data_IF_648178413927
#
_entry.id   IF_648178413927
#
_cell.length_a   1.000
_cell.length_b   1.000
_cell.length_c   1.000
_cell.angle_alpha   90.00
_cell.angle_beta   90.00
_cell.angle_gamma   90.00
#
_symmetry.space_group_name_H-M   'P 1'
#
loop_
_entity.id
_entity.type
_entity.pdbx_description
1 polymer ?
#
# COMPACT_ATOMS: atom_id res chain seq x y z
N UNK A 1 18.90 23.78 -11.54
CA UNK A 1 18.43 23.50 -10.78
C UNK A 1 17.35 22.71 -11.08
N UNK A 2 16.82 21.08 -11.63
CA UNK A 2 15.94 20.90 -12.15
C UNK A 2 14.16 21.00 -11.20
N UNK A 3 13.15 20.73 -11.81
CA UNK A 3 12.15 20.80 -10.74
C UNK A 3 12.07 19.96 -9.96
N UNK A 4 12.02 19.65 -8.74
CA UNK A 4 11.91 18.66 -7.43
C UNK A 4 10.42 18.02 -8.23
N UNK A 5 10.79 17.08 -9.08
CA UNK A 5 8.88 15.75 -8.96
C UNK A 5 8.99 15.92 -7.98
N UNK A 6 7.91 16.35 -7.33
CA UNK A 6 6.94 16.39 -6.48
C UNK A 6 5.72 15.30 -6.52
N UNK A 7 6.38 14.30 -5.67
CA UNK A 7 5.32 13.76 -5.62
C UNK A 7 4.29 13.40 -4.90
N UNK A 8 3.52 12.10 -4.21
CA UNK A 8 2.48 12.26 -3.52
C UNK A 8 2.37 12.85 -2.25
N UNK A 9 1.47 13.59 -1.34
CA UNK A 9 1.71 14.55 0.00
C UNK A 9 1.65 13.31 0.95
N UNK A 10 1.35 13.73 2.04
CA UNK A 10 1.37 12.67 3.27
C UNK A 10 -0.13 11.97 3.44
N UNK A 11 -0.97 12.71 2.88
CA UNK A 11 -2.17 12.10 2.86
C UNK A 11 -2.68 11.37 1.68
N UNK A 12 -1.99 11.18 0.89
CA UNK A 12 -2.04 9.83 0.14
C UNK A 12 -1.26 9.01 -0.44
N UNK A 13 -1.70 7.80 -0.76
CA UNK A 13 -1.49 7.03 -0.91
C UNK A 13 -1.84 5.70 -1.78
N UNK A 14 -0.47 4.91 -1.86
CA UNK A 14 -0.96 4.23 -3.25
C UNK A 14 -1.34 3.00 -2.59
N UNK A 15 -2.53 2.31 -2.53
CA UNK A 15 -2.95 0.99 -2.37
C UNK A 15 -2.44 -0.01 -3.43
N UNK A 16 -2.09 -1.30 -2.51
CA UNK A 16 -2.12 -2.35 -4.02
C UNK A 16 -2.42 -3.40 -2.75
N UNK A 17 -2.37 -4.69 -3.70
CA UNK A 17 -2.66 -5.99 -3.02
C UNK A 17 -2.33 -6.40 -2.24
N UNK A 18 -0.85 -6.84 -2.63
CA UNK A 18 0.37 -7.60 -1.94
C UNK A 18 1.46 -6.91 -1.91
N UNK A 19 1.82 -7.99 -1.13
CA UNK A 19 3.75 -7.14 -1.12
C UNK A 19 4.62 -7.31 -2.54
N UNK A 20 4.50 -8.33 -3.02
CA UNK A 20 4.70 -8.66 -4.51
C UNK A 20 4.94 -6.96 -4.74
N UNK A 21 3.79 -6.75 -5.58
CA UNK A 21 3.36 -5.49 -6.58
C UNK A 21 3.46 -4.14 -5.42
N UNK A 22 3.41 -4.25 -4.27
CA UNK A 22 3.98 -3.27 -3.75
C UNK A 22 5.40 -3.30 -3.82
N UNK A 23 6.28 -4.03 -3.62
CA UNK A 23 7.56 -3.80 -3.82
C UNK A 23 7.98 -3.88 -5.55
N UNK A 24 7.30 -4.47 -6.39
CA UNK A 24 7.70 -3.50 -7.29
C UNK A 24 7.35 -2.03 -7.28
N UNK A 25 6.40 -1.60 -7.31
CA UNK A 25 5.76 -0.36 -7.46
C UNK A 25 7.19 0.33 -6.61
N UNK A 26 7.41 0.42 -5.23
CA UNK A 26 8.51 0.72 -4.47
C UNK A 26 9.86 1.08 -5.15
N UNK A 27 10.43 -0.10 -6.23
CA UNK A 27 11.41 -0.07 -6.93
C UNK A 27 11.46 0.54 -8.03
N UNK A 28 9.96 0.95 -8.58
CA UNK A 28 9.71 1.63 -9.56
C UNK A 28 9.88 3.58 -9.27
N UNK A 29 8.81 3.50 -8.42
CA UNK A 29 8.66 5.38 -8.12
C UNK A 29 9.48 5.91 -6.81
N UNK A 30 10.22 5.11 -6.27
CA UNK A 30 11.39 5.23 -5.53
C UNK A 30 10.62 5.78 -3.67
N UNK A 31 10.87 6.58 -3.35
CA UNK A 31 10.51 7.54 -2.54
C UNK A 31 9.55 8.57 -2.33
N UNK A 32 8.41 8.59 -3.65
CA UNK A 32 8.20 9.29 -3.75
C UNK A 32 6.34 9.31 -3.87
N UNK A 33 5.90 8.26 -3.02
CA UNK A 33 4.43 8.16 -2.40
C UNK A 33 4.82 7.23 -1.44
N UNK A 34 3.99 7.35 -0.52
CA UNK A 34 3.04 5.96 0.36
C UNK A 34 2.68 4.98 -0.49
N UNK A 35 3.20 3.80 -0.48
CA UNK A 35 2.77 2.50 -0.87
C UNK A 35 2.24 1.32 0.40
N UNK A 36 1.16 1.08 0.08
CA UNK A 36 0.60 0.08 1.19
C UNK A 36 -0.16 -0.99 0.63
N UNK A 37 0.23 -1.83 1.21
CA UNK A 37 -1.06 -3.29 0.85
C UNK A 37 -2.32 -2.79 1.49
N UNK A 38 -3.37 -3.67 0.84
CA UNK A 38 -4.43 -3.21 1.26
C UNK A 38 -5.15 -3.88 2.91
N UNK A 39 -3.95 -5.02 3.12
CA UNK A 39 -3.89 -5.53 4.82
C UNK A 39 -3.22 -4.15 5.19
N UNK A 40 -2.23 -3.38 5.14
CA UNK A 40 -1.72 -2.34 6.13
C UNK A 40 -2.18 -1.62 6.35
N UNK A 41 -3.24 -1.14 5.29
CA UNK A 41 -4.22 0.07 5.13
C UNK A 41 -5.09 0.01 5.90
N UNK A 42 -5.14 -1.05 6.74
CA UNK A 42 -6.47 -1.26 7.42
C UNK A 42 -6.33 0.03 9.17
N UNK A 43 -7.56 0.28 9.46
CA UNK A 43 -7.76 1.26 10.30
C UNK A 43 -6.93 2.47 10.06
N UNK A 44 -6.09 2.92 8.50
CA UNK A 44 -5.46 3.94 8.49
C UNK A 44 -7.01 5.04 7.42
N UNK A 45 -6.83 5.87 7.45
CA UNK A 45 -7.47 7.11 6.04
C UNK A 45 -6.73 7.64 5.62
N UNK A 46 -6.50 8.17 4.23
CA UNK A 46 -6.23 8.73 3.53
C UNK A 46 -7.03 10.02 2.84
N UNK A 47 -6.48 11.40 2.06
CA UNK A 47 -7.27 12.09 1.60
C UNK A 47 -7.51 11.68 -0.02
N UNK A 48 -6.86 11.10 -0.21
CA UNK A 48 -6.61 10.37 -1.93
C UNK A 48 -5.93 8.72 -1.57
N UNK A 49 -6.50 8.30 -2.60
CA UNK A 49 -6.14 6.79 -2.79
C UNK A 49 -6.08 6.75 -4.23
N UNK A 50 -4.91 6.08 -4.60
CA UNK A 50 -4.97 5.57 -6.03
C UNK A 50 -4.62 3.51 -5.57
N UNK A 51 -5.62 2.99 -6.12
CA UNK A 51 -6.16 1.83 -5.70
C UNK A 51 -4.91 1.28 -7.26
N UNK A 52 -4.39 0.29 -7.36
CA UNK A 52 -3.42 0.39 -8.09
C UNK A 52 -3.30 -1.38 -8.96
N UNK A 53 -3.69 -1.63 -9.78
CA UNK A 53 -3.72 -3.45 -10.22
C UNK A 53 -4.30 -4.35 -9.18
N UNK A 54 -5.69 -3.43 -8.51
CA UNK A 54 -6.47 -4.41 -7.78
C UNK A 54 -6.98 -5.79 -8.66
N UNK A 55 -7.53 -5.41 -9.51
CA UNK A 55 -8.09 -6.63 -10.44
C UNK A 55 -7.37 -7.48 -11.34
N UNK A 56 -5.93 -6.81 -12.19
CA UNK A 56 -5.04 -7.89 -12.27
C UNK A 56 -4.32 -8.65 -11.90
N UNK A 57 -4.21 -8.43 -10.72
CA UNK A 57 -3.38 -9.29 -9.34
C UNK A 57 -4.35 -10.08 -8.55
N UNK A 58 -5.70 -10.19 -9.02
CA UNK A 58 -6.77 -11.15 -7.95
C UNK A 58 -6.70 -12.19 -8.73
N UNK A 59 -6.83 -13.07 -7.47
CA UNK A 59 -6.99 -14.53 -7.86
C UNK A 59 -8.09 -14.54 -8.53
N UNK A 60 -9.43 -14.03 -8.96
CA UNK A 60 -10.30 -14.57 -9.63
C UNK A 60 -9.74 -14.07 -11.24
N UNK A 61 -8.87 -13.33 -12.02
CA UNK A 61 -8.63 -13.14 -13.10
C UNK A 61 -10.11 -13.10 -14.00
N UNK A 62 -10.53 -13.48 -14.75
CA UNK A 62 -11.44 -13.52 -16.26
C UNK A 62 -12.53 -14.18 -15.25
N UNK A 63 -12.53 -14.78 -14.01
CA UNK A 63 -13.48 -15.09 -13.50
C UNK A 63 -14.82 -13.65 -12.95
N UNK A 64 -13.90 -12.48 -12.87
CA UNK A 64 -14.76 -11.33 -12.40
C UNK A 64 -15.68 -11.24 -13.75
N UNK A 65 -15.86 -11.86 -14.61
CA UNK A 65 -17.05 -11.79 -15.78
C UNK A 65 -18.12 -12.17 -15.04
N UNK A 66 -18.27 -12.66 -14.55
CA UNK A 66 -19.13 -13.09 -13.31
C UNK A 66 -20.20 -12.07 -13.06
N UNK A 67 -19.67 -10.49 -12.68
CA UNK A 67 -20.25 -9.73 -12.77
C UNK A 67 -21.29 -9.18 -13.58
N UNK A 68 -20.76 -9.74 -15.10
CA UNK A 68 -21.85 -9.61 -16.21
C UNK A 68 -23.38 -10.16 -16.13
N UNK A 69 -23.50 -11.77 -15.44
CA UNK A 69 -24.27 -12.00 -15.00
C UNK A 69 -26.00 -11.19 -13.77
N UNK A 70 -24.49 -11.06 -12.97
CA UNK A 70 -25.08 -9.88 -11.74
C UNK A 70 -26.40 -8.44 -12.58
N UNK A 71 -25.67 -8.59 -13.52
CA UNK A 71 -25.67 -6.70 -14.86
C UNK A 71 -26.99 -7.30 -15.58
N UNK A 72 -26.79 -8.50 -16.08
CA UNK A 72 -27.73 -9.07 -17.14
C UNK A 72 -29.46 -9.52 -15.89
N UNK A 73 -29.14 -9.93 -14.85
CA UNK A 73 -30.41 -9.74 -14.22
C UNK A 73 -31.08 -8.55 -13.66
N UNK A 74 -29.97 -7.45 -13.87
CA UNK A 74 -31.21 -6.09 -13.16
C UNK A 74 -31.11 -5.27 -14.79
N UNK A 75 -31.16 -5.91 -16.05
CA UNK A 75 -31.25 -5.40 -17.48
C UNK A 75 -30.13 -4.11 -17.50
N UNK A 76 -28.82 -4.33 -16.95
CA UNK A 76 -28.23 -3.12 -17.12
C UNK A 76 -26.77 -3.57 -18.30
N UNK A 77 -27.10 -4.78 -18.69
CA UNK A 77 -26.31 -5.12 -20.38
C UNK A 77 -26.76 -4.31 -21.44
N UNK A 78 -25.90 -3.84 -22.16
CA UNK A 78 -26.32 -3.75 -23.19
C UNK A 78 -26.38 -4.89 -24.04
N UNK A 79 -27.07 -4.99 -25.25
CA UNK A 79 -27.31 -6.36 -26.19
C UNK A 79 -26.13 -6.41 -27.24
N UNK A 80 -25.72 -4.89 -27.04
CA UNK A 80 -23.73 -5.09 -27.66
C UNK A 80 -22.80 -5.72 -26.94
N UNK A 81 -22.85 -6.20 -25.72
CA UNK A 81 -21.73 -6.80 -24.56
C UNK A 81 -22.45 -8.54 -24.69
N UNK A 82 -22.88 -8.81 -26.02
CA UNK A 82 -23.41 -10.53 -26.54
C UNK A 82 -21.85 -11.63 -26.15
N UNK A 83 -20.80 -11.25 -25.06
CA UNK A 83 -20.04 -12.19 -25.16
C UNK A 83 -20.72 -13.06 -24.27
N UNK A 84 -20.15 -14.71 -23.93
CA UNK A 84 -20.27 -15.60 -23.20
C UNK A 84 -19.82 -14.98 -21.98
N UNK A 85 -20.68 -15.38 -20.75
CA UNK A 85 -19.90 -14.97 -19.68
C UNK A 85 -20.57 -16.35 -18.24
N UNK A 86 -19.31 -16.79 -17.65
CA UNK A 86 -19.86 -17.15 -16.69
C UNK A 86 -21.12 -17.47 -15.95
N UNK A 87 -22.08 -18.19 -15.29
CA UNK A 87 -22.93 -18.05 -14.43
C UNK A 87 -22.28 -18.15 -12.70
N UNK A 88 -22.55 -17.82 -11.95
CA UNK A 88 -22.37 -17.83 -10.81
C UNK A 88 -23.08 -19.15 -10.34
N UNK A 89 -21.89 -19.55 -9.75
CA UNK A 89 -21.41 -20.96 -8.87
C UNK A 89 -20.42 -20.79 -7.95
N UNK A 90 -20.96 -21.53 -6.90
CA UNK A 90 -20.25 -21.02 -5.16
C UNK A 90 -19.17 -21.77 -5.20
N UNK A 91 -19.18 -23.10 -5.96
CA UNK A 91 -17.64 -24.06 -5.63
C UNK A 91 -16.91 -23.16 -7.05
N UNK A 92 -17.02 -22.28 -7.66
CA UNK A 92 -16.24 -22.03 -8.55
C UNK A 92 -15.66 -20.33 -8.04
N UNK A 93 -16.52 -19.81 -7.58
CA UNK A 93 -16.46 -18.75 -7.50
C UNK A 93 -16.74 -18.41 -6.14
N UNK A 94 -15.97 -18.89 -4.77
CA UNK A 94 -16.17 -19.23 -3.66
C UNK A 94 -15.57 -18.13 -2.97
N UNK A 95 -13.80 -17.25 -4.28
CA UNK A 95 -13.56 -16.35 -3.55
C UNK A 95 -13.84 -14.63 -3.49
N UNK A 96 -15.26 -14.87 -4.83
CA UNK A 96 -16.01 -13.61 -5.17
C UNK A 96 -15.96 -12.34 -3.86
N UNK A 97 -16.69 -13.09 -2.70
CA UNK A 97 -16.66 -12.94 -1.52
C UNK A 97 -15.72 -12.22 -0.84
N UNK A 98 -14.52 -12.85 -0.97
CA UNK A 98 -13.53 -12.51 0.09
C UNK A 98 -12.34 -11.06 -0.97
N UNK A 99 -12.91 -11.32 -2.42
CA UNK A 99 -12.22 -10.09 -3.47
C UNK A 99 -13.29 -8.81 -3.19
N UNK A 100 -14.48 -8.91 -3.52
CA UNK A 100 -15.32 -7.47 -3.05
C UNK A 100 -14.85 -7.12 -1.23
N UNK A 101 -14.74 -7.83 -0.30
CA UNK A 101 -14.77 -7.89 1.10
C UNK A 101 -13.25 -6.73 1.08
N UNK A 102 -12.45 -6.61 0.05
CA UNK A 102 -10.74 -6.47 0.02
C UNK A 102 -10.89 -4.88 -1.00
N UNK A 103 -11.84 -5.23 -1.66
CA UNK A 103 -12.22 -3.78 -2.46
C UNK A 103 -12.70 -2.71 -2.16
N UNK A 104 -14.29 -3.69 -0.91
CA UNK A 104 -14.83 -2.62 0.06
C UNK A 104 -13.48 -1.86 0.79
N UNK A 105 -12.91 -2.48 1.13
CA UNK A 105 -11.82 -1.84 2.37
C UNK A 105 -10.56 -0.99 1.54
N UNK A 106 -10.04 -1.19 0.62
CA UNK A 106 -9.62 -0.36 0.04
C UNK A 106 -10.35 0.85 -0.22
N UNK A 107 -11.54 0.68 -0.90
CA UNK A 107 -12.61 2.04 -1.47
C UNK A 107 -12.42 2.71 -0.09
N UNK A 108 -13.05 2.12 0.90
CA UNK A 108 -13.15 3.31 2.58
C UNK A 108 -12.04 3.40 2.70
N UNK A 109 -10.95 3.54 2.27
CA UNK A 109 -9.94 4.06 2.67
C UNK A 109 -9.32 5.65 2.61
N UNK A 110 -10.26 6.23 1.70
CA UNK A 110 -10.55 7.25 1.17
C UNK A 110 -11.84 8.37 1.48
N UNK A 111 -10.96 9.50 1.77
CA UNK A 111 -11.75 10.82 2.50
C UNK A 111 -12.76 11.80 1.44
N UNK A 112 -11.94 11.82 0.32
CA UNK A 112 -11.86 12.90 -0.53
C UNK A 112 -12.06 12.05 -1.86
N UNK A 113 -10.68 11.44 -2.28
CA UNK A 113 -10.73 10.86 -4.08
C UNK A 113 -10.04 9.53 -3.76
N UNK A 114 -10.40 8.81 -4.88
CA UNK A 114 -10.69 7.79 -5.40
C UNK A 114 -9.95 7.54 -6.95
N UNK A 115 -8.93 7.24 -7.38
CA UNK A 115 -8.56 6.45 -8.82
C UNK A 115 -7.99 5.24 -8.10
N UNK A 116 -8.61 4.34 -9.39
CA UNK A 116 -8.37 3.15 -10.09
C UNK A 116 -7.94 3.12 -11.22
N UNK A 117 -6.37 2.50 -10.85
CA UNK A 117 -5.32 2.08 -12.26
C UNK A 117 -5.45 0.71 -12.40
N UNK A 118 -5.57 0.45 -13.44
CA UNK A 118 -5.45 -0.84 -14.26
C UNK A 118 -4.51 -0.79 -15.20
N UNK A 119 -3.48 -2.05 -15.28
CA UNK A 119 -2.58 -2.00 -16.50
C UNK A 119 -3.16 -3.26 -17.42
N UNK A 120 -4.22 -4.14 -16.93
CA UNK A 120 -4.98 -5.46 -17.59
C UNK A 120 -6.23 -5.12 -17.60
N UNK A 121 -7.03 -4.36 -18.81
CA UNK A 121 -8.45 -4.00 -19.29
C UNK A 121 -9.34 -5.09 -19.20
N UNK A 122 -8.39 -6.50 -19.90
CA UNK A 122 -9.62 -7.90 -19.83
C UNK A 122 -10.12 -8.08 -18.19
N UNK A 123 -9.43 -7.73 -17.30
CA UNK A 123 -9.67 -8.44 -16.01
C UNK A 123 -10.59 -7.39 -15.26
N UNK A 124 -9.97 -6.24 -15.44
CA UNK A 124 -11.34 -4.95 -15.07
C UNK A 124 -12.09 -4.73 -15.78
N UNK A 125 -12.28 -4.81 -16.54
CA UNK A 125 -13.64 -4.18 -17.76
C UNK A 125 -14.74 -5.11 -16.80
N UNK A 126 -15.41 -6.12 -16.47
CA UNK A 126 -16.20 -5.97 -16.14
C UNK A 126 -16.78 -5.42 -14.75
N UNK A 127 -16.17 -5.07 -13.77
CA UNK A 127 -16.28 -4.15 -12.64
C UNK A 127 -16.33 -2.74 -13.00
N UNK A 128 -15.46 -2.32 -14.12
CA UNK A 128 -15.65 -0.61 -14.74
C UNK A 128 -16.73 -0.70 -15.20
N UNK A 129 -16.87 -1.61 -16.27
CA UNK A 129 -18.49 -1.44 -17.24
C UNK A 129 -19.71 -1.44 -15.74
N UNK A 130 -19.88 -2.53 -14.95
CA UNK A 130 -20.37 -2.08 -13.69
C UNK A 130 -20.13 -0.75 -13.45
N UNK A 131 -19.73 -0.31 -12.96
CA UNK A 131 -19.49 1.35 -12.38
C UNK A 131 -20.04 2.11 -13.56
N UNK A 132 -19.55 2.24 -14.43
CA UNK A 132 -19.44 3.26 -15.72
C UNK A 132 -21.14 3.26 -15.68
N UNK A 133 -21.71 1.95 -15.51
CA UNK A 133 -23.47 1.79 -15.68
C UNK A 133 -24.36 2.26 -14.85
N UNK A 134 -23.60 2.01 -13.87
CA UNK A 134 -24.34 2.85 -12.58
C UNK A 134 -24.00 3.90 -12.24
N UNK A 135 -23.22 4.44 -13.55
CA UNK A 135 -22.92 6.05 -13.24
C UNK A 135 -22.17 6.88 -11.63
N UNK A 136 -21.19 5.29 -11.03
CA UNK A 136 -20.54 6.12 -10.09
C UNK A 136 -19.23 6.55 -10.32
N UNK A 137 -18.38 6.33 -11.68
CA UNK A 137 -17.33 6.72 -12.21
C UNK A 137 -17.10 7.61 -13.57
N UNK A 138 -15.77 8.15 -13.34
CA UNK A 138 -15.58 9.21 -14.28
C UNK A 138 -14.18 8.51 -14.92
N UNK A 139 -14.50 8.65 -16.04
CA UNK A 139 -13.36 8.10 -16.79
C UNK A 139 -12.59 9.17 -17.48
N UNK A 140 -11.23 9.49 -16.69
CA UNK A 140 -10.13 10.12 -17.28
C UNK A 140 -9.01 9.34 -17.91
N UNK A 141 -8.75 9.87 -18.79
CA UNK A 141 -7.41 9.81 -19.49
C UNK A 141 -5.97 10.35 -18.43
N UNK A 142 -4.95 9.39 -18.05
CA UNK A 142 -4.07 10.18 -17.23
C UNK A 142 -3.05 11.11 -17.99
N UNK A 143 -3.66 12.03 -18.16
CA UNK A 143 -2.59 13.80 -18.95
C UNK A 143 -1.76 14.27 -18.30
N UNK A 144 -0.81 15.72 -18.52
CA UNK A 144 -0.05 16.08 -17.24
C UNK A 144 -0.82 16.88 -16.11
N UNK A 145 -2.43 17.08 -16.66
CA UNK A 145 -3.09 17.87 -15.75
C UNK A 145 -3.69 17.40 -14.86
N UNK A 146 -4.08 16.26 -14.93
CA UNK A 146 -4.77 15.10 -14.34
C UNK A 146 -3.44 15.15 -13.28
N UNK A 147 -2.26 14.28 -13.67
CA UNK A 147 -1.20 13.88 -13.06
C UNK A 147 -0.59 15.35 -11.99
N UNK A 148 -0.72 16.36 -12.31
CA UNK A 148 -0.15 17.57 -11.74
C UNK A 148 -1.47 18.03 -10.94
N UNK A 149 -3.00 17.45 -10.82
CA UNK A 149 -3.99 17.42 -10.40
C UNK A 149 -3.67 16.53 -9.34
N UNK A 150 -3.44 15.34 -8.87
CA UNK A 150 -2.96 14.46 -8.41
C UNK A 150 -2.06 14.97 -6.95
N UNK A 151 -1.18 16.22 -7.37
CA UNK A 151 0.28 16.15 -6.61
C UNK A 151 -0.71 17.18 -5.55
N UNK A 152 -0.71 16.55 -3.86
CA UNK A 152 -1.02 17.19 -3.13
C UNK A 152 0.23 17.54 -2.79
N UNK A 153 0.87 18.93 -2.00
CA UNK A 153 2.32 19.06 -1.45
C UNK A 153 1.82 18.99 0.24
N UNK A 154 2.67 18.29 0.77
CA UNK A 154 2.15 18.27 2.70
C UNK A 154 4.13 19.18 3.21
N UNK A 155 3.65 19.80 4.02
CA UNK A 155 4.17 20.02 5.32
C UNK A 155 5.00 19.01 6.05
N UNK A 156 6.53 19.43 6.62
CA UNK A 156 6.97 18.84 7.77
C UNK A 156 6.54 17.91 8.48
N UNK A 157 5.61 19.01 9.28
CA UNK A 157 4.78 18.32 10.11
C UNK A 157 3.47 17.31 10.08
N UNK A 158 2.71 17.37 8.45
CA UNK A 158 2.08 16.58 8.39
C UNK A 158 2.95 15.44 7.97
N UNK A 159 3.91 15.28 7.65
CA UNK A 159 4.82 14.05 7.19
C UNK A 159 5.50 13.41 8.41
N UNK A 160 5.71 13.97 9.54
CA UNK A 160 6.05 13.91 10.86
C UNK A 160 4.76 12.87 11.58
N UNK A 161 3.34 13.40 11.45
CA UNK A 161 2.27 12.76 12.05
C UNK A 161 1.93 11.76 11.36
N UNK A 162 1.64 11.75 10.03
CA UNK A 162 2.04 10.33 9.08
C UNK A 162 3.11 9.54 9.60
N UNK A 163 3.92 9.33 9.75
CA UNK A 163 5.20 8.67 9.93
C UNK A 163 5.44 8.23 11.65
N UNK A 164 4.38 9.07 12.34
CA UNK A 164 4.20 8.67 13.69
C UNK A 164 3.24 7.53 13.59
N UNK A 165 2.05 7.66 12.80
CA UNK A 165 0.85 6.54 12.51
C UNK A 165 1.23 5.35 11.87
N UNK A 166 2.17 5.27 10.81
CA UNK A 166 2.54 4.16 10.56
C UNK A 166 3.77 3.39 11.06
N UNK A 167 4.55 4.07 12.03
CA UNK A 167 5.29 3.91 12.54
C UNK A 167 4.73 3.04 14.24
N UNK A 168 3.72 3.21 14.53
CA UNK A 168 2.72 2.61 15.55
C UNK A 168 2.10 1.07 14.68
N UNK A 169 1.90 1.20 13.62
CA UNK A 169 1.26 0.34 12.70
C UNK A 169 2.38 -0.75 12.39
N UNK A 170 3.97 -0.42 12.46
CA UNK A 170 4.71 -1.30 12.60
C UNK A 170 5.15 -1.73 11.00
N UNK A 171 4.86 -0.28 9.95
CA UNK A 171 4.84 0.04 8.84
C UNK A 171 6.40 1.02 8.77
N UNK A 172 7.72 0.40 9.86
CA UNK A 172 8.93 1.46 9.83
C UNK A 172 9.57 1.46 8.12
N UNK A 173 9.29 1.22 7.12
CA UNK A 173 9.59 1.52 5.63
C UNK A 173 9.03 2.12 5.42
N UNK A 174 7.52 2.81 5.48
CA UNK A 174 6.89 4.13 5.05
C UNK A 174 6.98 4.78 6.04
N UNK A 175 6.65 4.68 7.29
CA UNK A 175 7.46 5.75 8.49
C UNK A 175 8.93 6.30 8.19
N UNK A 176 9.95 5.45 8.07
CA UNK A 176 11.40 6.30 7.45
C UNK A 176 10.86 7.09 6.67
N UNK A 177 10.57 6.79 5.28
CA UNK A 177 10.11 8.06 4.62
C UNK A 177 9.27 9.47 4.67
N UNK A 178 8.35 8.95 5.40
CA UNK A 178 7.55 9.66 6.07
C UNK A 178 8.72 11.25 6.76
N UNK A 179 9.71 10.30 7.78
CA UNK A 179 10.76 11.15 8.82
C UNK A 179 11.62 12.03 7.80
N UNK A 180 11.96 10.99 6.81
CA UNK A 180 12.95 12.06 6.18
C UNK A 180 12.33 13.27 5.03
N UNK A 181 11.10 12.73 4.67
CA UNK A 181 10.58 13.94 3.73
C UNK A 181 9.96 15.24 4.81
N UNK A 182 9.98 14.52 6.67
CA UNK A 182 9.94 15.62 7.60
C UNK A 182 11.11 15.88 8.05
N UNK A 183 12.52 16.23 7.44
CA UNK A 183 13.75 16.67 8.29
C UNK A 183 13.89 15.81 9.58
N UNK A 184 13.12 15.02 10.46
CA UNK A 184 13.06 14.87 11.53
C UNK A 184 14.24 13.28 11.58
N UNK A 185 15.44 13.80 12.29
CA UNK A 185 16.70 12.98 12.31
C UNK A 185 16.31 11.69 13.00
N UNK A 186 15.74 12.26 14.27
CA UNK A 186 15.29 11.43 15.40
C UNK A 186 14.76 10.34 15.46
N UNK A 187 13.39 10.84 14.83
CA UNK A 187 12.21 9.78 14.35
C UNK A 187 12.94 8.77 12.97
N UNK A 188 13.14 9.51 12.48
CA UNK A 188 14.09 8.82 10.80
C UNK A 188 14.82 7.21 11.46
N UNK A 189 15.62 7.65 12.38
CA UNK A 189 16.41 6.98 13.20
C UNK A 189 16.12 5.83 13.95
N UNK A 190 15.25 5.83 14.11
CA UNK A 190 13.93 5.43 15.29
C UNK A 190 13.39 4.56 14.32
N UNK A 191 12.76 4.82 13.33
CA UNK A 191 12.09 3.61 12.66
C UNK A 191 13.03 3.04 11.94
N UNK A 192 14.09 3.43 11.18
CA UNK A 192 15.36 2.73 10.63
C UNK A 192 15.82 1.41 11.70
N UNK A 193 16.04 1.82 12.57
CA UNK A 193 16.27 1.02 13.90
C UNK A 193 15.42 -0.21 14.08
N UNK A 194 14.08 0.52 14.62
CA UNK A 194 13.11 -0.63 14.06
C UNK A 194 12.79 -1.52 13.43
N UNK A 195 13.18 -0.75 11.77
CA UNK A 195 12.98 -2.00 10.44
C UNK A 195 13.76 -3.03 11.00
N UNK A 196 15.03 -2.32 11.47
CA UNK A 196 16.49 -4.07 11.08
C UNK A 196 16.07 -4.65 12.20
N UNK A 197 15.19 -4.11 13.61
CA UNK A 197 15.27 -5.40 14.49
C UNK A 197 14.12 -6.49 14.09
N UNK A 198 13.16 -5.72 13.53
CA UNK A 198 11.97 -6.38 13.50
C UNK A 198 12.43 -7.45 12.07
N UNK A 199 12.74 -7.06 11.15
CA UNK A 199 14.02 -7.89 9.97
C UNK A 199 14.81 -8.97 10.85
N UNK A 200 15.50 -8.60 11.78
CA UNK A 200 16.58 -9.36 12.64
C UNK A 200 15.52 -10.81 13.01
N UNK A 201 14.51 -10.31 13.84
CA UNK A 201 13.89 -11.29 14.10
C UNK A 201 13.15 -12.17 14.10
N UNK A 202 12.71 -11.75 12.30
CA UNK A 202 11.97 -12.86 11.48
C UNK A 202 13.00 -13.61 11.13
N UNK A 203 14.56 -13.48 10.28
CA UNK A 203 15.39 -14.15 10.03
C UNK A 203 16.34 -15.01 11.18
N UNK A 204 16.13 -14.58 12.27
CA UNK A 204 16.52 -15.54 13.44
C UNK A 204 16.98 -16.86 13.23
N UNK A 205 15.86 -17.21 13.02
CA UNK A 205 15.55 -18.82 12.60
C UNK A 205 16.42 -19.60 11.49
N UNK A 206 16.53 -18.58 10.57
CA UNK A 206 16.77 -19.07 8.82
C UNK A 206 18.13 -18.79 8.26
N UNK A 207 18.59 -17.61 8.85
CA UNK A 207 19.95 -17.27 9.23
C UNK A 207 20.71 -16.28 10.46
N UNK A 208 21.00 -16.91 11.34
CA UNK A 208 21.69 -16.50 12.44
C UNK A 208 22.77 -15.53 12.65
N UNK A 209 24.03 -15.84 11.35
CA UNK A 209 24.66 -14.74 11.05
C UNK A 209 24.28 -13.33 10.57
N UNK A 210 23.50 -13.16 9.95
CA UNK A 210 22.87 -11.75 9.57
C UNK A 210 21.85 -11.22 10.27
N UNK A 211 21.23 -12.48 11.00
CA UNK A 211 20.70 -11.57 12.16
C UNK A 211 21.28 -10.96 13.26
N UNK A 212 22.58 -11.55 13.51
CA UNK A 212 23.53 -10.85 14.67
C UNK A 212 23.61 -9.23 14.15
N UNK A 213 24.00 -9.35 12.14
CA UNK A 213 24.47 -8.08 11.90
C UNK A 213 23.36 -6.87 12.33
N UNK A 214 21.96 -7.25 11.74
CA UNK A 214 20.70 -6.12 11.70
C UNK A 214 20.62 -6.05 13.15
N UNK A 215 20.80 -6.75 14.15
CA UNK A 215 20.33 -6.55 15.26
C UNK A 215 21.59 -5.73 15.83
N UNK A 216 22.70 -5.90 16.24
CA UNK A 216 23.60 -4.84 16.45
C UNK A 216 23.25 -3.38 15.83
N UNK A 217 23.37 -3.63 14.52
CA UNK A 217 23.50 -2.23 13.80
C UNK A 217 22.36 -1.35 14.19
N UNK A 218 21.03 -2.08 14.57
CA UNK A 218 20.18 -1.45 15.36
C UNK A 218 19.99 -1.08 17.03
N UNK A 219 20.81 -1.44 17.45
CA UNK A 219 21.50 -1.65 18.57
C UNK A 219 21.80 0.04 18.69
N UNK A 220 22.86 0.40 17.71
CA UNK A 220 24.01 1.25 17.59
C UNK A 220 23.23 2.57 17.32
N UNK A 221 22.12 2.61 16.53
CA UNK A 221 20.92 3.41 15.75
C UNK A 221 20.46 3.97 17.27
N UNK A 222 19.95 2.63 17.79
CA UNK A 222 19.29 3.49 19.04
C UNK A 222 19.85 3.69 20.25
N UNK A 223 21.36 3.68 20.38
CA UNK A 223 22.33 4.20 21.73
C UNK A 223 22.44 5.94 20.77
N UNK A 224 23.15 6.27 19.73
CA UNK A 224 23.06 7.09 18.30
C UNK A 224 21.98 8.22 19.07
N UNK A 225 20.87 7.85 18.93
CA UNK A 225 19.86 8.94 19.39
C UNK A 225 19.28 8.38 20.97
N UNK A 226 20.20 8.54 21.65
CA UNK A 226 19.39 7.77 23.35
C UNK A 226 18.50 7.03 23.96
N UNK A 227 17.90 5.71 22.97
CA UNK A 227 16.90 5.05 23.13
C UNK A 227 17.69 3.80 23.94
N UNK A 228 18.41 3.91 24.94
CA UNK A 228 18.97 3.28 25.91
C UNK A 228 19.00 1.72 25.89
N UNK A 229 17.26 1.80 26.49
CA UNK A 229 16.83 0.43 26.77
C UNK A 229 16.27 0.00 25.56
N UNK A 230 16.07 -0.07 24.58
CA UNK A 230 15.85 -0.38 23.12
C UNK A 230 17.15 -0.75 22.53
N UNK A 231 18.27 -0.17 22.52
CA UNK A 231 19.23 -0.79 22.26
C UNK A 231 20.61 -1.88 23.74
N UNK A 232 20.60 -2.07 25.11
CA UNK A 232 20.56 -2.63 25.58
C UNK A 232 19.43 -3.49 25.32
N UNK A 233 18.36 -3.68 25.47
CA UNK A 233 17.31 -5.33 24.59
C UNK A 233 18.09 -5.75 23.53
N UNK A 234 18.07 -5.08 22.22
CA UNK A 234 18.76 -5.79 21.35
C UNK A 234 20.51 -6.85 21.56
N UNK A 235 21.26 -5.68 22.38
CA UNK A 235 22.59 -5.99 23.10
C UNK A 235 21.95 -7.62 23.77
N UNK A 236 21.22 -7.81 24.84
CA UNK A 236 20.67 -8.87 25.22
C UNK A 236 20.34 -9.93 24.02
N UNK A 237 19.52 -9.76 23.19
CA UNK A 237 19.37 -10.78 22.21
C UNK A 237 20.36 -11.01 21.64
N UNK A 238 21.87 -10.23 21.43
CA UNK A 238 23.08 -11.11 21.05
C UNK A 238 23.66 -11.52 21.94
N UNK A 239 23.57 -11.44 23.37
CA UNK A 239 24.51 -12.30 24.20
C UNK A 239 25.65 -11.19 24.84
N UNK A 240 25.38 -9.66 24.13
CA UNK A 240 26.62 -8.77 24.31
C UNK A 240 26.24 -7.79 25.19
N UNK A 241 25.90 -8.46 26.37
CA UNK A 241 25.89 -7.61 28.19
C UNK A 241 27.01 -7.38 28.32
N UNK A 242 27.28 -6.01 28.93
CA UNK A 242 28.58 -5.88 29.54
C UNK A 242 28.04 -6.26 30.92
N UNK A 243 28.95 -7.56 31.35
CA UNK A 243 29.18 -8.06 32.95
C UNK A 243 29.67 -6.73 33.65
#
# INVERSE_FOLDING_TARGET
SGPEVVGFGAEQVILVRDDVVKTEICEYIGKKALVLTILECKGLEFQDVLLYNFFATSPLKDQWRVIYEYMKEHAWLDEKLSQSFPNFCESRHGVLCAELKQLYVAITRTRQRLWICENKEELSKPMFDYWKRRGLVQERMLDYSVAQAMRVASSPQEWRERGKKLFFEKNYMMATMCFERAGDKMWETLAKASRLRSFGEHIRGTNPEAFEGYVREAARMFESIGKFESAASCFCDLGEYKK
#
